data_IF_548981428350
#
_entry.id   IF_548981428350
#
_cell.length_a   1.000
_cell.length_b   1.000
_cell.length_c   1.000
_cell.angle_alpha   90.00
_cell.angle_beta   90.00
_cell.angle_gamma   90.00
#
_symmetry.space_group_name_H-M   'P 1'
#
loop_
_entity.id
_entity.type
_entity.pdbx_description
1 polymer ?
#
# COMPACT_ATOMS: atom_id res chain seq x y z
N UNK A 1 18.53 2.49 2.96
CA UNK A 1 18.47 3.81 1.87
C UNK A 1 19.26 4.58 2.82
N UNK A 2 20.15 5.72 1.67
CA UNK A 2 21.11 6.49 2.19
C UNK A 2 20.08 7.65 1.98
N UNK A 3 20.70 9.27 2.31
CA UNK A 3 20.24 10.30 3.08
C UNK A 3 20.11 10.72 1.29
N UNK A 4 21.03 10.97 0.62
CA UNK A 4 20.75 10.85 -0.85
C UNK A 4 19.77 11.05 -1.79
N UNK A 5 19.39 9.43 -1.57
CA UNK A 5 18.00 8.45 -1.88
C UNK A 5 17.09 9.02 -1.07
N UNK A 6 16.99 9.39 -0.04
CA UNK A 6 15.61 9.45 0.52
C UNK A 6 15.39 10.75 -0.28
N UNK A 7 16.39 11.93 0.18
CA UNK A 7 15.93 13.19 -0.20
C UNK A 7 15.88 13.22 -2.07
N UNK A 8 16.21 12.10 -2.66
CA UNK A 8 15.72 11.88 -4.32
C UNK A 8 14.16 11.71 -4.15
N UNK A 9 13.95 10.64 -3.58
CA UNK A 9 12.48 9.62 -3.62
C UNK A 9 11.39 11.02 -2.96
N UNK A 10 11.71 11.94 -2.43
CA UNK A 10 10.95 13.21 -1.79
C UNK A 10 10.70 13.95 -2.86
N UNK A 11 11.82 14.31 -3.39
CA UNK A 11 11.64 15.10 -4.65
C UNK A 11 10.99 14.78 -5.63
N UNK A 12 11.20 13.47 -6.01
CA UNK A 12 10.12 12.69 -7.11
C UNK A 12 8.92 12.68 -6.66
N UNK A 13 8.49 11.98 -5.13
CA UNK A 13 7.12 12.26 -5.21
C UNK A 13 6.02 13.53 -4.99
N UNK A 14 6.74 14.24 -4.45
CA UNK A 14 6.60 15.71 -4.52
C UNK A 14 6.27 16.98 -5.60
N UNK A 15 7.24 16.29 -6.53
CA UNK A 15 7.51 16.70 -7.78
C UNK A 15 8.38 18.30 -6.99
N UNK A 16 8.64 18.25 -6.26
CA UNK A 16 9.33 19.35 -5.28
C UNK A 16 10.99 19.85 -6.14
N UNK A 17 11.39 21.24 -6.07
CA UNK A 17 12.70 21.56 -6.61
C UNK A 17 13.64 21.60 -4.85
N UNK A 18 14.91 21.51 -5.44
CA UNK A 18 15.43 21.77 -4.06
C UNK A 18 15.20 22.69 -3.94
N UNK A 19 15.13 23.70 -4.18
CA UNK A 19 14.97 25.37 -3.54
C UNK A 19 13.40 24.82 -2.65
N UNK A 20 12.67 24.20 -2.80
CA UNK A 20 11.02 24.13 -1.80
C UNK A 20 11.55 23.07 -1.05
N UNK A 21 11.70 21.94 -1.39
CA UNK A 21 12.67 20.90 0.05
C UNK A 21 13.20 22.16 0.71
N UNK A 22 14.26 23.01 0.46
CA UNK A 22 15.29 23.37 1.26
C UNK A 22 14.52 24.70 2.40
N UNK A 23 13.61 25.01 1.70
CA UNK A 23 12.17 26.13 2.37
C UNK A 23 11.30 25.13 3.62
N UNK A 24 11.12 23.38 3.17
CA UNK A 24 10.23 22.95 4.12
C UNK A 24 11.29 22.47 4.75
N UNK A 25 12.72 22.12 4.96
CA UNK A 25 13.39 21.74 5.81
C UNK A 25 14.00 22.94 6.59
N UNK A 26 14.22 24.11 6.76
CA UNK A 26 14.74 25.26 6.89
C UNK A 26 15.63 25.65 6.53
N UNK A 27 16.62 25.24 5.51
CA UNK A 27 17.90 24.91 5.43
C UNK A 27 18.43 26.04 3.80
N UNK A 28 19.59 26.47 3.60
CA UNK A 28 19.83 26.63 2.71
C UNK A 28 19.61 26.36 0.98
N UNK A 29 19.74 26.10 0.05
CA UNK A 29 20.13 24.99 -1.09
C UNK A 29 21.00 24.63 -1.50
N UNK A 30 21.99 25.52 -0.69
CA UNK A 30 23.33 24.87 -1.23
C UNK A 30 23.91 23.85 -0.08
N UNK A 31 23.14 23.60 1.05
CA UNK A 31 23.03 22.72 2.07
C UNK A 31 22.61 20.81 1.25
N UNK A 32 21.34 21.35 0.77
CA UNK A 32 20.17 20.24 0.38
C UNK A 32 21.82 19.86 -0.66
N UNK A 33 22.16 20.47 -1.96
CA UNK A 33 22.99 20.24 -2.89
C UNK A 33 23.92 19.30 -2.12
N UNK A 34 24.80 19.90 -1.11
CA UNK A 34 25.80 18.93 -0.70
C UNK A 34 25.72 17.78 0.03
N UNK A 35 24.30 17.56 0.82
CA UNK A 35 23.56 16.26 1.12
C UNK A 35 23.32 15.23 -0.23
N UNK A 36 22.95 15.67 -1.18
CA UNK A 36 22.73 14.97 -2.49
C UNK A 36 24.11 14.95 -3.34
N UNK A 37 25.00 15.18 -2.71
CA UNK A 37 26.50 14.62 -3.23
C UNK A 37 27.23 13.96 -2.18
N UNK A 38 26.31 13.30 -1.26
CA UNK A 38 26.63 12.28 -0.36
C UNK A 38 27.29 13.13 1.13
N UNK A 39 27.55 14.22 1.18
CA UNK A 39 27.43 14.51 2.72
C UNK A 39 26.16 14.18 3.58
N UNK A 40 26.60 13.75 4.95
CA UNK A 40 25.75 13.58 6.13
C UNK A 40 24.81 14.64 6.88
N UNK A 41 23.32 14.83 6.86
CA UNK A 41 22.84 15.58 7.63
C UNK A 41 22.97 15.51 9.30
N UNK A 42 23.49 16.17 9.85
CA UNK A 42 23.58 16.05 11.27
C UNK A 42 22.01 15.75 12.07
N UNK A 43 22.20 15.02 12.93
CA UNK A 43 20.78 14.92 13.64
C UNK A 43 19.45 15.17 13.71
N UNK A 44 19.32 16.47 13.78
CA UNK A 44 17.83 17.18 14.25
C UNK A 44 17.58 17.23 12.60
N UNK A 45 18.56 17.13 11.57
CA UNK A 45 18.07 17.65 10.35
C UNK A 45 17.84 15.98 9.86
N UNK A 46 18.61 15.27 9.91
CA UNK A 46 18.40 14.06 9.83
C UNK A 46 17.50 13.43 10.24
N UNK A 47 16.84 13.22 10.99
CA UNK A 47 15.44 12.97 11.85
C UNK A 47 13.97 13.75 11.00
N UNK A 48 14.31 15.09 10.43
CA UNK A 48 13.36 15.44 9.98
C UNK A 48 13.17 15.58 8.19
N UNK A 49 14.21 14.87 7.64
CA UNK A 49 14.38 14.35 6.31
C UNK A 49 13.44 12.82 6.48
N UNK A 50 14.00 12.24 7.83
CA UNK A 50 12.94 10.76 7.84
C UNK A 50 11.72 10.72 8.16
N UNK A 51 11.37 11.54 8.92
CA UNK A 51 9.65 11.98 9.05
C UNK A 51 9.13 12.38 8.27
N UNK A 52 10.10 13.30 7.04
CA UNK A 52 9.41 13.54 5.71
C UNK A 52 9.24 12.86 4.74
N UNK A 53 10.45 12.25 4.57
CA UNK A 53 10.35 10.71 3.86
C UNK A 53 8.77 9.66 3.99
N UNK A 54 8.85 9.34 6.10
CA UNK A 54 8.19 8.62 5.82
C UNK A 54 6.93 9.28 5.35
N UNK A 55 6.27 10.27 5.81
CA UNK A 55 5.07 10.85 5.44
C UNK A 55 4.20 11.34 4.23
N UNK A 56 5.85 11.22 3.17
CA UNK A 56 5.67 11.77 1.90
C UNK A 56 5.41 10.28 0.84
N UNK A 57 6.46 9.62 1.47
CA UNK A 57 7.39 8.38 0.29
C UNK A 57 6.62 7.33 0.97
N UNK A 58 6.62 6.55 2.36
CA UNK A 58 6.06 5.81 2.88
C UNK A 58 4.32 5.88 2.81
N UNK A 59 3.71 6.73 3.01
CA UNK A 59 2.51 6.78 2.98
C UNK A 59 1.95 6.48 1.38
N UNK A 60 2.51 7.53 0.73
CA UNK A 60 2.22 7.13 -0.89
C UNK A 60 2.44 5.09 -0.86
N UNK A 61 3.26 4.69 -1.08
CA UNK A 61 3.81 3.59 -0.85
C UNK A 61 3.05 2.66 -0.28
N UNK A 62 2.35 2.88 0.88
CA UNK A 62 1.16 1.96 1.70
C UNK A 62 -0.26 2.20 0.87
N UNK A 63 -0.59 3.66 0.40
CA UNK A 63 -2.07 3.20 -0.27
C UNK A 63 -1.66 2.92 -1.59
N UNK A 64 -0.22 2.89 -1.99
CA UNK A 64 -0.42 1.90 -3.44
C UNK A 64 -0.09 0.17 -3.44
N UNK A 65 0.12 -0.40 -2.03
CA UNK A 65 0.66 -1.79 -2.22
C UNK A 65 -0.62 -2.00 -1.52
N UNK A 66 -1.61 -1.52 -0.83
CA UNK A 66 -2.86 -2.07 -0.49
C UNK A 66 -3.69 -2.68 -1.85
N UNK A 67 -4.17 -3.58 -1.23
CA UNK A 67 -5.51 -4.41 -2.16
C UNK A 67 -6.48 -3.64 -2.32
N UNK A 68 -6.34 -3.29 -3.88
CA UNK A 68 -8.02 -2.37 -4.71
C UNK A 68 -8.86 -3.43 -4.11
N UNK A 69 -9.85 -2.44 -3.11
CA UNK A 69 -11.34 -3.14 -2.71
C UNK A 69 -12.51 -2.48 -3.14
N UNK A 70 -13.00 -3.45 -4.16
CA UNK A 70 -14.42 -2.87 -4.32
C UNK A 70 -14.44 -1.47 -5.68
N UNK A 71 -15.97 -1.50 -5.96
CA UNK A 71 -15.70 -0.53 -6.93
C UNK A 71 -15.53 0.61 -7.26
N UNK A 72 -15.49 1.70 -6.09
CA UNK A 72 -14.96 2.64 -5.75
C UNK A 72 -13.71 3.04 -5.80
N UNK A 73 -12.59 2.62 -4.85
CA UNK A 73 -11.18 2.35 -5.59
C UNK A 73 -11.39 2.01 -6.42
N UNK A 74 -11.51 0.87 -7.31
CA UNK A 74 -11.36 0.72 -8.62
C UNK A 74 -11.65 1.84 -9.68
N UNK A 75 -12.78 2.91 -9.85
CA UNK A 75 -12.91 3.97 -9.95
C UNK A 75 -11.51 4.71 -10.19
N UNK A 76 -11.87 5.39 -8.86
CA UNK A 76 -10.43 6.61 -8.25
C UNK A 76 -8.87 5.92 -8.57
N UNK A 77 -8.67 4.51 -8.62
CA UNK A 77 -7.66 4.17 -9.71
C UNK A 77 -7.63 4.83 -11.00
N UNK A 78 -8.46 4.24 -12.28
CA UNK A 78 -8.55 3.92 -13.40
C UNK A 78 -8.81 5.98 -13.62
N UNK A 79 -9.16 6.60 -13.02
CA UNK A 79 -9.55 8.05 -12.92
C UNK A 79 -7.85 9.00 -12.87
N UNK A 80 -7.27 8.12 -12.11
CA UNK A 80 -5.44 8.78 -11.86
C UNK A 80 -4.86 9.01 -13.33
N UNK A 81 -5.38 7.69 -13.93
CA UNK A 81 -4.35 7.29 -15.27
C UNK A 81 -4.59 8.49 -16.23
N UNK A 82 -3.25 9.14 -16.34
CA UNK A 82 -3.61 10.34 -17.40
C UNK A 82 -3.66 9.65 -19.01
N UNK A 83 -4.73 10.76 -19.78
CA UNK A 83 -4.76 10.27 -20.87
C UNK A 83 -6.13 9.12 -21.41
N UNK A 84 -6.44 9.08 -19.89
CA UNK A 84 -7.94 7.91 -20.12
C UNK A 84 -9.11 8.80 -20.43
N UNK A 85 -9.55 8.90 -21.23
CA UNK A 85 -11.06 9.72 -21.28
C UNK A 85 -12.14 8.75 -20.79
N UNK A 86 -13.16 9.66 -20.32
CA UNK A 86 -14.83 9.01 -19.38
C UNK A 86 -14.74 7.53 -20.11
N UNK A 87 -14.99 7.87 -21.41
CA UNK A 87 -15.53 6.57 -21.77
C UNK A 87 -14.49 5.13 -22.11
N UNK A 88 -13.23 5.27 -21.61
CA UNK A 88 -11.70 4.46 -21.40
C UNK A 88 -11.87 3.72 -19.90
N UNK A 89 -12.61 4.71 -19.05
CA UNK A 89 -12.63 4.40 -17.33
C UNK A 89 -14.10 3.34 -17.80
N UNK A 90 -15.20 3.82 -18.06
CA UNK A 90 -16.40 2.96 -18.64
C UNK A 90 -16.07 1.66 -18.85
N UNK A 91 -15.74 1.34 -19.99
CA UNK A 91 -14.84 0.51 -20.77
C UNK A 91 -14.56 -0.58 -19.62
N UNK A 92 -12.89 -0.32 -19.24
CA UNK A 92 -11.64 -0.84 -18.37
C UNK A 92 -12.73 -1.31 -17.02
N UNK A 93 -13.77 -0.51 -16.26
CA UNK A 93 -14.05 -0.59 -15.60
C UNK A 93 -15.32 -1.61 -15.37
N UNK A 94 -16.24 -1.84 -16.60
CA UNK A 94 -16.95 -2.75 -16.95
C UNK A 94 -16.24 -4.01 -17.25
N UNK A 95 -15.13 -4.37 -17.82
CA UNK A 95 -14.58 -5.51 -18.04
C UNK A 95 -13.90 -6.44 -16.81
N UNK A 96 -13.37 -5.38 -15.66
CA UNK A 96 -13.07 -5.31 -14.59
C UNK A 96 -13.91 -6.11 -13.41
N UNK A 97 -14.94 -5.41 -13.62
CA UNK A 97 -16.35 -5.81 -12.89
C UNK A 97 -16.88 -6.99 -13.08
N UNK A 98 -16.74 -7.15 -14.35
CA UNK A 98 -17.45 -8.55 -15.24
C UNK A 98 -16.49 -9.73 -14.44
N UNK A 99 -15.46 -9.77 -14.74
CA UNK A 99 -14.16 -10.83 -13.95
C UNK A 99 -14.00 -11.17 -13.16
N UNK A 100 -14.30 -9.95 -11.81
CA UNK A 100 -14.26 -9.86 -10.50
C UNK A 100 -16.23 -10.75 -10.27
N UNK A 101 -16.94 -10.34 -11.10
CA UNK A 101 -17.84 -11.53 -11.00
C UNK A 101 -18.07 -12.75 -11.19
N UNK A 102 -17.51 -12.91 -12.36
CA UNK A 102 -17.00 -14.28 -12.73
C UNK A 102 -16.53 -14.85 -11.68
N UNK A 103 -15.00 -14.78 -11.03
CA UNK A 103 -13.79 -14.83 -10.41
C UNK A 103 -14.65 -15.09 -9.02
N UNK A 104 -15.97 -14.60 -8.61
CA UNK A 104 -16.23 -14.66 -7.51
C UNK A 104 -17.60 -15.73 -7.23
N UNK A 105 -18.28 -15.99 -8.29
CA UNK A 105 -19.20 -17.12 -8.86
C UNK A 105 -17.77 -18.79 -8.09
N UNK A 106 -17.08 -18.55 -8.73
CA UNK A 106 -15.87 -19.80 -8.72
C UNK A 106 -15.97 -19.82 -7.13
N UNK A 107 -15.61 -19.15 -6.48
CA UNK A 107 -15.30 -19.00 -4.98
C UNK A 107 -16.61 -19.49 -3.86
N UNK A 108 -17.54 -20.64 -4.58
CA UNK A 108 -18.19 -21.40 -3.63
C UNK A 108 -17.49 -21.27 -2.06
N UNK A 109 -17.65 -20.71 -1.21
CA UNK A 109 -16.77 -21.58 -0.15
C UNK A 109 -16.92 -23.37 0.05
N UNK A 110 -15.66 -23.23 0.41
CA UNK A 110 -15.61 -24.57 0.81
C UNK A 110 -15.64 -24.84 2.30
N UNK A 111 -16.73 -25.46 2.50
CA UNK A 111 -17.45 -25.86 3.73
C UNK A 111 -16.69 -27.34 3.57
N UNK A 112 -15.90 -27.89 4.70
CA UNK A 112 -15.68 -29.22 5.04
C UNK A 112 -16.13 -29.09 6.71
N UNK A 113 -17.11 -29.02 7.06
CA UNK A 113 -17.23 -29.63 8.46
C UNK A 113 -16.28 -30.19 9.22
N UNK A 114 -15.53 -29.90 10.18
CA UNK A 114 -15.15 -30.87 11.06
C UNK A 114 -15.21 -30.33 12.35
N UNK A 115 -16.31 -30.28 12.99
CA UNK A 115 -17.03 -30.97 13.80
C UNK A 115 -16.47 -31.90 14.59
N UNK A 116 -14.86 -32.36 14.49
CA UNK A 116 -14.59 -32.95 15.82
C UNK A 116 -15.60 -33.15 16.79
N UNK A 117 -16.19 -34.18 17.07
CA UNK A 117 -17.16 -34.36 18.33
C UNK A 117 -16.43 -35.25 19.41
N UNK A 118 -16.58 -34.72 20.71
CA UNK A 118 -15.65 -35.55 21.90
C UNK A 118 -15.98 -36.76 21.93
N UNK A 119 -14.92 -37.73 21.67
CA UNK A 119 -15.62 -39.07 22.10
C UNK A 119 -15.65 -39.40 23.40
N UNK A 120 -17.09 -40.11 23.45
CA UNK A 120 -17.50 -40.78 24.43
C UNK A 120 -17.82 -42.49 24.55
N UNK A 121 -16.68 -42.56 26.03
CA UNK A 121 -16.35 -43.86 25.71
C UNK A 121 -17.45 -44.50 25.53
N UNK A 122 -18.00 -45.71 25.36
CA UNK A 122 -19.46 -46.61 24.67
C UNK A 122 -18.71 -47.53 26.48
N UNK A 123 -19.81 -47.70 27.51
CA UNK A 123 -20.17 -48.14 28.66
C UNK A 123 -20.61 -49.53 28.25
N UNK A 124 -19.18 -50.53 29.37
CA UNK A 124 -19.35 -52.02 29.23
C UNK A 124 -21.13 -52.83 29.56
N UNK A 125 -21.10 -53.71 29.27
CA UNK A 125 -21.98 -54.35 29.06
C UNK A 125 -22.10 -55.70 29.76
N UNK A 126 -21.83 -55.97 31.04
CA UNK A 126 -21.79 -57.12 31.66
C UNK A 126 -22.88 -58.25 31.76
N UNK A 127 -22.80 -59.21 31.44
CA UNK A 127 -24.12 -60.19 31.29
C UNK A 127 -24.52 -60.64 32.81
N UNK A 128 -25.98 -61.02 32.68
CA UNK A 128 -27.02 -61.24 33.57
C UNK A 128 -26.63 -62.76 34.25
N UNK A 129 -27.05 -63.05 35.48
CA UNK A 129 -26.84 -64.64 35.89
C UNK A 129 -27.96 -63.90 37.22
#
# INVERSE_FOLDING_TARGET
>A
MKMDDKIRAIMAETQWRQQQLAEMLDVGQSTVNRWLAGSEPRGDRRDRINELYERVVENSKTAGDRPIRGEPEILAVLQRIEGLTAKDIEIAFGVISNALKVSSVGSAPSGADDRSQPATPRRESSPSR
#
